data_IF_343364641080
#
_entry.id   IF_343364641080
#
_cell.length_a   1.000
_cell.length_b   1.000
_cell.length_c   1.000
_cell.angle_alpha   90.00
_cell.angle_beta   90.00
_cell.angle_gamma   90.00
#
_symmetry.space_group_name_H-M   'P 1'
#
loop_
_entity.id
_entity.type
_entity.pdbx_description
1 polymer ?
#
# COMPACT_ATOMS: atom_id res chain seq x y z
N UNK A 1 1.45 -2.81 17.88
CA UNK A 1 1.23 -1.55 17.52
C UNK A 1 1.77 -1.96 15.83
N UNK A 2 0.93 -1.35 15.04
CA UNK A 2 1.24 -1.53 13.65
C UNK A 2 1.69 -0.58 13.22
N UNK A 3 3.58 -0.30 12.78
CA UNK A 3 4.16 0.85 12.91
C UNK A 3 4.21 1.16 11.16
N UNK A 4 3.45 2.00 11.11
CA UNK A 4 3.43 2.67 9.74
C UNK A 4 4.39 3.27 9.48
N UNK A 5 4.92 2.96 8.22
CA UNK A 5 6.07 3.62 7.40
C UNK A 5 5.70 4.39 6.00
N UNK A 6 6.24 5.78 5.46
CA UNK A 6 5.92 6.55 4.87
C UNK A 6 6.14 5.53 3.41
N UNK A 7 5.82 6.06 1.80
CA UNK A 7 5.61 5.71 0.85
C UNK A 7 7.31 5.38 0.57
N UNK A 8 8.34 6.34 0.74
CA UNK A 8 9.65 6.80 0.43
C UNK A 8 10.19 5.00 1.14
N UNK A 9 9.76 5.17 2.44
CA UNK A 9 10.50 4.00 3.44
C UNK A 9 9.76 2.62 2.84
N UNK A 10 8.70 2.38 2.37
CA UNK A 10 7.87 1.00 1.73
C UNK A 10 8.98 0.90 0.36
N UNK A 11 9.14 1.70 -0.45
CA UNK A 11 9.98 1.95 -1.72
C UNK A 11 11.38 1.12 -1.21
N UNK A 12 11.60 1.34 -0.07
CA UNK A 12 12.97 1.12 -0.10
C UNK A 12 13.05 -0.07 0.66
N UNK A 13 12.27 -0.42 1.50
CA UNK A 13 11.70 -1.80 1.73
C UNK A 13 11.81 -2.85 0.70
N UNK A 14 10.67 -2.64 -0.19
CA UNK A 14 11.16 -3.25 -1.08
C UNK A 14 11.95 -3.61 -2.01
N UNK A 15 12.88 -2.54 -1.94
CA UNK A 15 14.22 -2.58 -3.02
C UNK A 15 15.10 -3.37 -1.98
N UNK A 16 15.40 -3.63 -0.46
CA UNK A 16 15.86 -4.38 0.50
C UNK A 16 15.03 -5.99 0.17
N UNK A 17 13.98 -6.23 -0.94
CA UNK A 17 13.84 -7.43 -0.61
C UNK A 17 12.35 -7.69 0.42
N UNK A 18 11.87 -6.86 1.33
CA UNK A 18 11.04 -7.25 2.44
C UNK A 18 9.65 -6.86 1.64
N UNK A 19 9.17 -7.51 2.20
CA UNK A 19 7.16 -7.32 1.99
C UNK A 19 6.51 -6.32 2.83
N UNK A 20 5.68 -5.33 1.50
CA UNK A 20 5.12 -4.45 2.42
C UNK A 20 3.83 -4.54 2.15
N UNK A 21 2.32 -3.63 3.08
CA UNK A 21 1.39 -4.06 2.90
C UNK A 21 1.18 -2.49 2.60
N UNK A 22 -0.02 -2.11 1.86
CA UNK A 22 -0.69 -0.70 1.63
C UNK A 22 -1.51 -0.53 2.09
N UNK A 23 -2.51 0.48 3.05
CA UNK A 23 -3.28 0.67 4.00
C UNK A 23 -4.17 1.22 3.10
N UNK A 24 -5.24 1.54 3.39
CA UNK A 24 -6.02 2.68 2.66
C UNK A 24 -7.76 1.91 3.50
N UNK A 25 -8.47 3.03 3.47
CA UNK A 25 -10.02 2.97 4.57
C UNK A 25 -10.08 1.78 5.58
N UNK A 26 -8.92 0.80 6.08
CA UNK A 26 -9.29 -0.12 6.98
C UNK A 26 -9.29 -1.37 5.89
N UNK A 27 -8.59 -0.99 4.88
CA UNK A 27 -8.28 -2.48 4.09
C UNK A 27 -6.97 -2.30 4.21
N UNK A 28 -6.11 -3.48 4.01
CA UNK A 28 -4.58 -3.90 3.81
C UNK A 28 -4.41 -4.84 2.23
N UNK A 29 -3.55 -4.19 1.81
CA UNK A 29 -3.21 -4.78 0.26
C UNK A 29 -1.36 -5.32 0.38
N UNK A 30 -1.16 -6.51 0.29
CA UNK A 30 0.57 -6.50 0.20
C UNK A 30 0.61 -6.05 -1.29
N UNK A 31 1.89 -5.38 -1.18
CA UNK A 31 2.31 -4.47 -2.44
C UNK A 31 3.76 -5.11 -3.39
N UNK A 32 4.26 -4.77 -4.05
CA UNK A 32 5.54 -4.53 -4.81
C UNK A 32 6.00 -3.86 -5.09
N UNK A 33 7.01 -3.61 -6.35
CA UNK A 33 7.57 -2.28 -6.93
C UNK A 33 6.65 -2.03 -8.01
N UNK A 34 6.05 -3.03 -8.19
CA UNK A 34 5.61 -2.21 -9.67
C UNK A 34 3.98 -2.33 -9.56
N UNK A 35 3.57 -2.53 -8.03
CA UNK A 35 1.95 -2.41 -7.72
C UNK A 35 1.70 -0.92 -8.24
N UNK A 36 0.14 -0.49 -9.38
CA UNK A 36 0.41 0.82 -9.72
C UNK A 36 -1.47 1.04 -9.29
N UNK A 37 -1.52 2.39 -9.06
CA UNK A 37 -2.37 2.92 -8.42
C UNK A 37 -4.11 2.15 -8.98
N UNK A 38 -4.16 1.41 -10.02
CA UNK A 38 -5.21 0.61 -10.95
C UNK A 38 -4.97 -0.91 -10.33
N UNK A 39 -3.78 -1.32 -9.73
CA UNK A 39 -3.76 -2.73 -9.49
C UNK A 39 -4.49 -2.29 -7.74
N UNK A 40 -4.09 -1.11 -7.00
CA UNK A 40 -3.94 -0.87 -5.94
C UNK A 40 -5.90 -0.71 -5.72
N UNK A 41 -7.06 -0.06 -6.95
CA UNK A 41 -8.16 -0.18 -7.49
C UNK A 41 -8.55 -1.31 -7.08
N UNK A 42 -7.72 -2.27 -7.92
CA UNK A 42 -8.35 -3.66 -8.27
C UNK A 42 -8.46 -4.31 -7.04
N UNK A 43 -7.04 -4.48 -6.16
CA UNK A 43 -7.18 -5.21 -5.35
C UNK A 43 -7.68 -5.15 -4.22
N UNK A 44 -8.40 -3.60 -3.71
CA UNK A 44 -8.81 -3.20 -2.70
C UNK A 44 -10.81 -2.93 -3.30
N UNK A 45 -10.60 -3.93 -4.14
CA UNK A 45 -12.32 -3.25 -4.72
C UNK A 45 -13.27 -3.61 -4.22
N UNK A 46 -13.13 -4.75 -2.76
CA UNK A 46 -14.11 -4.76 -1.64
C UNK A 46 -15.06 -4.09 -1.42
N UNK A 47 -14.49 -2.63 -1.25
CA UNK A 47 -14.91 -1.96 -0.43
C UNK A 47 -15.23 -0.05 -1.84
N UNK A 48 -15.68 -0.59 -2.63
CA UNK A 48 -16.06 0.38 -3.79
C UNK A 48 -14.09 1.37 -3.93
N UNK A 49 -13.03 0.94 -3.67
CA UNK A 49 -11.58 1.91 -3.57
C UNK A 49 -11.50 1.98 -4.97
N UNK A 50 -11.81 1.27 -5.99
CA UNK A 50 -11.83 1.61 -7.55
C UNK A 50 -12.06 3.05 -7.85
N UNK A 51 -13.55 3.43 -7.14
CA UNK A 51 -14.29 4.95 -7.48
C UNK A 51 -13.74 5.58 -6.44
N UNK A 52 -12.63 5.31 -5.29
CA UNK A 52 -12.35 6.45 -4.32
C UNK A 52 -11.03 6.77 -4.22
N UNK A 53 -10.11 5.55 -4.47
CA UNK A 53 -8.53 5.74 -4.32
C UNK A 53 -7.72 6.56 -5.64
N UNK A 54 -7.08 8.03 -4.94
CA UNK A 54 -6.98 8.20 -5.55
C UNK A 54 -5.20 8.76 -5.64
N UNK A 55 -4.37 9.50 -6.30
CA UNK A 55 -2.93 9.43 -6.17
C UNK A 55 -2.68 9.88 -5.31
N UNK A 56 -2.98 10.89 -4.70
CA UNK A 56 -3.05 11.65 -3.48
C UNK A 56 -3.00 10.68 -2.25
N UNK A 57 -3.86 9.80 -1.73
CA UNK A 57 -4.22 8.82 -0.88
C UNK A 57 -2.90 8.11 -0.97
N UNK A 58 -2.42 6.99 -2.34
CA UNK A 58 -1.14 6.39 -2.79
C UNK A 58 -0.03 7.14 -1.92
N UNK A 59 0.23 8.69 -2.42
CA UNK A 59 1.33 9.36 -2.18
C UNK A 59 1.86 9.33 -0.77
N UNK A 60 0.33 9.95 -0.06
CA UNK A 60 0.17 10.07 1.43
C UNK A 60 -0.16 9.50 2.20
N UNK A 61 0.16 7.79 1.60
CA UNK A 61 -0.79 6.74 2.03
C UNK A 61 -0.34 6.35 3.23
N UNK A 62 -0.90 4.91 4.22
CA UNK A 62 0.15 4.28 5.33
C UNK A 62 0.85 3.36 4.46
N UNK A 63 1.71 2.76 4.77
CA UNK A 63 2.34 1.52 4.23
C UNK A 63 2.94 0.73 5.85
N UNK A 64 2.71 -0.29 5.96
CA UNK A 64 3.69 -1.44 6.45
C UNK A 64 4.51 -2.48 6.50
N UNK A 65 5.84 -2.91 7.14
CA UNK A 65 6.49 -3.93 6.53
C UNK A 65 5.70 -5.58 7.44
N UNK A 66 5.84 -6.29 6.25
CA UNK A 66 5.67 -7.85 6.92
C UNK A 66 6.50 -8.44 7.52
N UNK A 67 6.49 -8.33 9.14
CA UNK A 67 7.92 -8.73 9.55
C UNK A 67 7.41 -10.35 9.63
N UNK A 68 8.18 -11.41 9.56
CA UNK A 68 7.41 -12.73 10.09
C UNK A 68 8.16 -12.82 11.21
#
# INVERSE_FOLDING_TARGET
MSNFISRNEAEKALSEGKRVKFHWNGLSVEIDKLTTLNDLRWLLREKKAMFYLTVNDVVNGKYSIINK
#
